data_IF_130347349856
#
_entry.id   IF_130347349856
#
_cell.length_a   1.000
_cell.length_b   1.000
_cell.length_c   1.000
_cell.angle_alpha   90.00
_cell.angle_beta   90.00
_cell.angle_gamma   90.00
#
_symmetry.space_group_name_H-M   'P 1'
#
loop_
_entity.id
_entity.type
_entity.pdbx_description
1 polymer ?
#
# COMPACT_ATOMS: atom_id res chain seq x y z
N UNK A 1 24.69 -8.79 1.26
CA UNK A 1 25.09 -8.48 -0.03
C UNK A 1 23.98 -8.08 -0.53
N UNK A 2 24.21 -6.43 -0.45
CA UNK A 2 22.99 -5.96 -1.38
C UNK A 2 23.49 -5.66 -3.06
N UNK A 3 22.73 -6.78 -3.84
CA UNK A 3 22.87 -6.45 -5.13
C UNK A 3 22.21 -4.85 -5.84
N UNK A 4 22.75 -4.35 -6.40
CA UNK A 4 21.77 -3.38 -7.45
C UNK A 4 21.26 -4.00 -8.36
N UNK A 5 20.04 -4.00 -8.40
CA UNK A 5 19.16 -3.81 -9.60
C UNK A 5 18.60 -3.27 -10.41
N UNK A 6 18.54 -3.07 -11.58
CA UNK A 6 18.30 -2.04 -12.64
C UNK A 6 17.35 -2.61 -13.28
N UNK A 7 15.87 -1.92 -13.75
CA UNK A 7 15.16 -2.45 -14.50
C UNK A 7 14.73 -1.27 -15.53
N UNK A 8 14.53 -2.18 -16.90
CA UNK A 8 14.95 -2.11 -18.31
C UNK A 8 13.72 -2.14 -18.89
N UNK A 9 12.88 -1.08 -19.52
CA UNK A 9 12.13 -1.20 -20.19
C UNK A 9 12.16 -1.63 -21.59
N UNK A 10 11.87 -2.66 -22.47
CA UNK A 10 12.60 -2.48 -23.99
C UNK A 10 11.02 -3.04 -24.77
N UNK A 11 11.14 -2.09 -26.22
CA UNK A 11 10.27 -2.42 -27.21
C UNK A 11 9.97 -3.81 -27.16
N UNK A 12 8.68 -4.22 -27.52
CA UNK A 12 8.16 -5.18 -27.96
C UNK A 12 8.84 -5.62 -29.29
N UNK A 13 9.13 -6.91 -29.79
CA UNK A 13 9.41 -7.01 -31.44
C UNK A 13 10.70 -6.14 -31.92
N UNK A 14 11.51 -5.70 -31.30
CA UNK A 14 12.33 -4.90 -31.48
C UNK A 14 13.88 -5.08 -32.14
N UNK A 15 14.14 -6.98 -32.35
CA UNK A 15 15.18 -7.45 -32.45
C UNK A 15 16.25 -7.52 -31.31
N UNK A 16 15.77 -7.30 -29.89
CA UNK A 16 16.53 -7.51 -28.96
C UNK A 16 16.54 -9.21 -28.37
N UNK A 17 17.59 -9.79 -28.92
CA UNK A 17 17.90 -11.33 -28.79
C UNK A 17 17.31 -11.89 -27.18
N UNK A 18 17.99 -11.54 -26.50
CA UNK A 18 17.34 -11.62 -25.08
C UNK A 18 15.99 -11.97 -24.55
N UNK A 19 15.16 -10.64 -25.29
CA UNK A 19 14.28 -10.54 -24.95
C UNK A 19 13.37 -10.94 -25.90
N UNK A 20 13.18 -11.65 -26.85
CA UNK A 20 12.72 -12.31 -28.34
C UNK A 20 13.11 -13.63 -28.02
N UNK A 21 13.79 -13.67 -27.07
CA UNK A 21 14.55 -15.42 -26.35
C UNK A 21 12.88 -15.65 -25.36
N UNK A 22 13.24 -14.77 -24.60
CA UNK A 22 12.16 -14.79 -23.26
C UNK A 22 10.88 -15.03 -24.09
N UNK A 23 10.21 -13.96 -25.05
CA UNK A 23 8.88 -14.51 -25.50
C UNK A 23 8.60 -15.57 -26.13
N UNK A 24 9.59 -15.49 -27.27
CA UNK A 24 9.44 -16.98 -27.88
C UNK A 24 9.25 -18.79 -26.37
N UNK A 25 10.09 -18.20 -25.51
CA UNK A 25 10.08 -19.59 -24.54
C UNK A 25 8.41 -19.79 -23.89
N UNK A 26 8.20 -18.67 -23.57
CA UNK A 26 6.53 -17.92 -23.23
C UNK A 26 5.63 -18.65 -24.20
N UNK A 27 5.61 -18.17 -25.13
CA UNK A 27 4.48 -18.90 -26.28
C UNK A 27 5.01 -20.52 -26.77
N UNK A 28 6.12 -21.13 -26.34
CA UNK A 28 6.49 -22.28 -26.32
C UNK A 28 5.58 -23.18 -25.14
N UNK A 29 5.52 -22.30 -24.49
CA UNK A 29 4.61 -23.25 -23.08
C UNK A 29 3.01 -23.11 -23.22
N UNK A 30 2.77 -21.82 -23.82
CA UNK A 30 1.57 -21.45 -24.13
C UNK A 30 0.78 -22.53 -24.94
N UNK A 31 1.41 -22.77 -26.18
CA UNK A 31 1.13 -23.99 -27.45
C UNK A 31 1.17 -25.73 -26.50
N UNK A 32 2.55 -25.81 -25.63
CA UNK A 32 2.22 -27.17 -24.96
C UNK A 32 1.21 -27.94 -24.31
N UNK A 33 1.35 -28.98 -24.47
CA UNK A 33 0.12 -29.55 -23.72
C UNK A 33 0.76 -29.50 -22.42
N UNK A 34 -0.67 -29.09 -21.14
CA UNK A 34 -0.51 -28.63 -19.89
C UNK A 34 0.93 -30.24 -19.37
N UNK A 35 1.74 -30.25 -18.55
CA UNK A 35 2.36 -31.33 -17.94
C UNK A 35 1.36 -32.10 -17.12
N UNK A 36 0.44 -31.28 -16.43
CA UNK A 36 -0.76 -31.79 -15.24
C UNK A 36 -1.97 -30.92 -15.73
N UNK A 37 -2.68 -32.26 -16.54
CA UNK A 37 -3.79 -31.73 -17.63
C UNK A 37 -5.03 -31.70 -15.95
N UNK A 38 -5.27 -32.35 -15.01
CA UNK A 38 -6.28 -32.60 -13.87
C UNK A 38 -5.87 -31.50 -13.05
N UNK A 39 -5.26 -30.72 -13.03
CA UNK A 39 -5.12 -29.40 -12.51
C UNK A 39 -5.27 -27.84 -13.11
N UNK A 40 -6.29 -27.17 -12.98
CA UNK A 40 -6.27 -26.19 -13.53
C UNK A 40 -5.68 -25.11 -13.24
N UNK A 41 -5.26 -24.05 -14.57
CA UNK A 41 -4.22 -23.17 -14.00
C UNK A 41 -4.81 -22.21 -12.93
N UNK A 42 -6.17 -21.76 -12.83
CA UNK A 42 -6.77 -21.42 -11.65
C UNK A 42 -6.42 -21.58 -10.36
N UNK A 43 -6.03 -22.75 -10.62
CA UNK A 43 -6.25 -23.77 -9.23
C UNK A 43 -4.67 -23.57 -8.24
N UNK A 44 -3.86 -23.38 -9.47
CA UNK A 44 -2.35 -23.33 -8.97
C UNK A 44 -1.98 -22.08 -8.78
N UNK A 45 -2.59 -21.08 -9.91
CA UNK A 45 -2.59 -19.86 -9.38
C UNK A 45 -3.49 -19.11 -8.29
N UNK A 46 -4.52 -19.56 -7.79
CA UNK A 46 -5.27 -19.58 -5.80
C UNK A 46 -4.23 -20.35 -5.23
N UNK A 47 -3.94 -21.74 -5.43
CA UNK A 47 -2.60 -21.58 -4.02
C UNK A 47 -0.96 -21.19 -4.30
N UNK A 48 -0.88 -20.23 -5.29
CA UNK A 48 0.07 -19.50 -4.74
C UNK A 48 0.07 -18.09 -4.50
N UNK A 49 -1.47 -17.71 -4.77
CA UNK A 49 -1.73 -16.36 -4.08
C UNK A 49 -2.08 -16.31 -2.58
N UNK A 50 -2.50 -18.05 -2.30
CA UNK A 50 -2.92 -17.95 -0.63
C UNK A 50 -1.35 -18.16 -0.24
N UNK A 51 -0.40 -19.12 -0.59
CA UNK A 51 0.85 -19.04 -0.29
C UNK A 51 2.02 -17.82 -0.11
N UNK A 52 1.36 -16.26 -1.16
CA UNK A 52 1.80 -15.41 -0.67
C UNK A 52 1.23 -14.86 0.16
N UNK A 53 0.31 -14.81 0.25
CA UNK A 53 -0.57 -13.70 1.71
C UNK A 53 -0.26 -14.47 2.31
N UNK A 54 0.06 -15.98 2.79
CA UNK A 54 0.47 -16.44 4.08
C UNK A 54 1.91 -16.18 4.16
N UNK A 55 2.75 -16.06 3.28
CA UNK A 55 4.54 -15.68 3.82
C UNK A 55 4.09 -14.53 3.95
N UNK A 56 3.26 -13.68 3.22
CA UNK A 56 3.35 -12.25 3.73
C UNK A 56 2.78 -11.64 4.89
N UNK A 57 1.94 -12.46 5.45
CA UNK A 57 1.33 -12.20 6.71
C UNK A 57 2.22 -12.44 7.63
N UNK A 58 3.53 -13.95 7.78
CA UNK A 58 3.81 -14.43 8.43
C UNK A 58 5.30 -13.57 8.47
N UNK A 59 5.80 -12.78 7.62
CA UNK A 59 6.65 -12.13 7.86
C UNK A 59 6.62 -10.94 8.23
N UNK A 60 5.85 -9.97 8.02
CA UNK A 60 5.55 -8.75 7.72
C UNK A 60 5.27 -8.33 9.62
N UNK A 61 5.14 -9.13 10.54
CA UNK A 61 5.21 -8.49 11.72
C UNK A 61 6.97 -8.91 12.38
N UNK A 62 7.81 -9.76 11.62
CA UNK A 62 9.09 -9.83 11.86
C UNK A 62 9.66 -8.96 10.93
N UNK A 63 9.28 -8.09 10.07
CA UNK A 63 10.05 -7.27 9.18
C UNK A 63 10.34 -5.82 9.74
N UNK A 64 11.72 -4.93 9.45
CA UNK A 64 11.91 -3.64 9.73
C UNK A 64 10.45 -2.97 9.53
N UNK A 65 9.78 -3.37 8.46
CA UNK A 65 8.60 -2.29 7.82
C UNK A 65 7.68 -2.42 9.00
N UNK A 66 7.48 -3.50 9.86
CA UNK A 66 6.23 -3.18 11.01
C UNK A 66 6.37 -2.18 12.11
N UNK A 67 7.50 -2.20 12.13
CA UNK A 67 7.82 -1.13 13.38
C UNK A 67 8.03 0.78 12.60
N UNK A 68 7.73 0.33 11.51
CA UNK A 68 7.82 1.62 10.72
C UNK A 68 6.16 2.18 10.23
N UNK A 69 5.56 1.14 9.82
CA UNK A 69 4.10 1.30 9.21
C UNK A 69 3.02 0.70 10.26
N UNK A 70 3.54 -0.49 11.24
CA UNK A 70 2.49 -0.41 12.17
C UNK A 70 1.70 -2.20 11.83
N UNK A 71 0.75 -1.54 12.18
CA UNK A 71 -0.42 -2.83 11.98
C UNK A 71 -1.00 -2.03 10.51
N UNK A 72 -0.98 -3.10 9.53
CA UNK A 72 -2.09 -2.55 8.39
C UNK A 72 -3.35 -3.83 8.60
N UNK A 73 -4.08 -2.83 8.53
CA UNK A 73 -5.72 -3.97 8.57
C UNK A 73 -5.83 -4.42 6.96
N UNK A 74 -6.91 -5.13 6.96
CA UNK A 74 -6.91 -6.28 5.99
C UNK A 74 -7.68 -5.28 5.08
N UNK A 75 -7.33 -4.69 4.41
CA UNK A 75 -8.01 -3.83 3.41
C UNK A 75 -9.24 -4.36 2.78
N UNK A 76 -9.44 -5.40 2.15
CA UNK A 76 -10.77 -6.29 1.84
C UNK A 76 -12.00 -6.23 2.91
N UNK A 77 -11.55 -6.07 4.21
CA UNK A 77 -12.84 -6.32 5.02
C UNK A 77 -13.09 -4.91 5.84
N UNK A 78 -12.73 -3.77 5.24
CA UNK A 78 -12.66 -2.74 5.92
C UNK A 78 -13.78 -1.29 4.90
N UNK A 79 -13.61 -1.39 3.85
CA UNK A 79 -14.70 -0.34 3.44
C UNK A 79 -15.28 -0.79 2.23
N UNK A 80 -16.87 -0.46 2.28
CA UNK A 80 -17.49 -0.64 1.16
C UNK A 80 -16.70 0.40 0.24
N UNK A 81 -16.12 0.16 -1.27
CA UNK A 81 -15.56 1.03 -1.95
C UNK A 81 -16.47 2.01 -2.28
N UNK A 82 -15.88 3.22 -2.58
CA UNK A 82 -17.13 4.48 -3.00
C UNK A 82 -17.70 4.86 -4.46
N UNK A 83 -17.05 3.24 -4.96
CA UNK A 83 -17.46 3.33 -6.51
C UNK A 83 -16.38 4.52 -7.46
N UNK A 84 -15.40 5.17 -6.26
CA UNK A 84 -15.03 6.64 -7.03
C UNK A 84 -13.52 6.07 -7.08
N UNK A 85 -12.68 5.85 -8.14
CA UNK A 85 -11.49 5.41 -8.15
C UNK A 85 -10.36 6.13 -7.27
N UNK A 86 -10.61 7.47 -7.34
CA UNK A 86 -9.59 8.55 -7.05
C UNK A 86 -10.06 8.54 -5.50
N UNK A 87 -11.27 8.80 -5.04
CA UNK A 87 -11.56 8.57 -3.79
C UNK A 87 -11.31 7.34 -2.59
N UNK A 88 -11.24 6.25 -3.44
CA UNK A 88 -10.86 4.73 -3.22
C UNK A 88 -9.45 4.62 -3.10
N UNK A 89 -8.86 5.04 -3.98
CA UNK A 89 -7.26 5.27 -3.86
C UNK A 89 -6.80 5.72 -2.64
N UNK A 90 -7.64 6.95 -2.28
CA UNK A 90 -6.79 7.92 -1.26
C UNK A 90 -7.31 7.16 -0.21
N UNK A 91 -8.37 6.80 0.42
CA UNK A 91 -8.91 5.74 1.58
C UNK A 91 -8.19 4.78 1.63
N UNK A 92 -7.73 4.46 0.86
CA UNK A 92 -6.31 3.06 0.89
C UNK A 92 -5.15 3.24 1.09
N UNK A 93 -4.63 4.38 0.79
CA UNK A 93 -3.55 5.29 1.25
C UNK A 93 -3.68 5.91 2.87
N UNK A 94 -5.05 6.15 3.17
CA UNK A 94 -5.23 6.65 4.65
C UNK A 94 -4.87 5.48 5.18
N UNK A 95 -5.65 4.48 4.92
CA UNK A 95 -5.94 2.89 5.91
C UNK A 95 -4.38 2.62 6.09
N UNK A 96 -3.73 2.26 4.88
CA UNK A 96 -1.93 1.94 5.14
C UNK A 96 -1.53 2.71 5.14
N UNK A 97 -1.43 4.25 5.84
CA UNK A 97 -0.88 5.10 6.09
C UNK A 97 0.37 5.36 5.26
N UNK A 98 0.15 5.38 3.62
CA UNK A 98 1.29 5.76 2.89
C UNK A 98 0.68 6.83 1.66
N UNK A 99 -0.19 8.16 2.77
CA UNK A 99 -0.30 9.10 2.09
C UNK A 99 1.17 9.44 1.66
N UNK A 100 1.15 10.25 0.31
CA UNK A 100 2.51 11.21 0.23
C UNK A 100 2.75 12.24 0.94
N UNK A 101 3.59 12.39 1.79
CA UNK A 101 3.97 13.68 2.66
C UNK A 101 4.85 13.39 2.76
N UNK A 102 5.77 14.57 2.88
CA UNK A 102 6.96 15.24 3.45
C UNK A 102 7.42 14.13 4.11
N UNK A 103 7.49 13.87 4.85
CA UNK A 103 7.96 12.69 6.02
C UNK A 103 7.41 11.44 5.86
N UNK A 104 6.81 10.95 4.87
CA UNK A 104 6.68 9.78 4.37
C UNK A 104 8.01 9.73 3.54
N UNK A 105 7.87 10.47 2.43
CA UNK A 105 9.06 11.03 0.75
C UNK A 105 10.31 11.06 1.60
N UNK A 106 10.69 11.52 3.06
CA UNK A 106 11.86 11.45 3.79
C UNK A 106 12.35 10.24 3.82
N UNK A 107 11.81 9.44 4.31
CA UNK A 107 12.02 8.15 4.90
C UNK A 107 12.42 7.36 3.63
N UNK A 108 12.29 7.61 2.34
CA UNK A 108 12.61 6.76 1.13
C UNK A 108 13.74 7.86 0.46
N UNK A 109 14.04 8.83 1.22
CA UNK A 109 15.52 9.43 0.51
C UNK A 109 14.84 10.26 -0.72
N UNK A 110 13.51 10.29 -1.18
CA UNK A 110 12.78 10.82 -1.71
C UNK A 110 12.73 12.79 -1.89
N UNK A 111 12.72 13.06 -0.35
CA UNK A 111 12.56 14.76 0.14
C UNK A 111 13.41 14.74 1.08
N UNK A 112 13.81 15.87 0.81
CA UNK A 112 15.15 16.60 1.70
C UNK A 112 14.60 16.76 3.46
N UNK A 113 13.25 17.47 3.06
CA UNK A 113 13.23 17.73 4.58
C UNK A 113 11.71 17.20 4.90
N UNK A 114 11.78 16.58 6.64
CA UNK A 114 10.26 15.48 6.68
C UNK A 114 9.65 17.00 7.61
N UNK A 115 9.95 17.66 7.42
CA UNK A 115 9.45 18.68 8.13
C UNK A 115 7.83 19.39 7.93
N UNK A 116 6.91 19.80 8.65
CA UNK A 116 6.37 20.54 8.69
C UNK A 116 6.05 22.23 8.85
N UNK A 117 6.04 22.93 7.87
CA UNK A 117 6.64 24.23 7.39
C UNK A 117 5.79 25.24 8.86
N UNK A 118 4.28 24.76 9.52
CA UNK A 118 3.58 25.67 10.49
C UNK A 118 4.06 24.75 11.68
N UNK A 119 4.60 23.46 11.98
CA UNK A 119 4.31 22.30 13.16
C UNK A 119 5.74 22.26 13.82
N UNK A 120 6.65 22.63 12.65
CA UNK A 120 8.57 21.67 13.05
C UNK A 120 8.60 20.97 13.68
N UNK A 121 7.50 19.92 13.24
CA UNK A 121 6.94 18.47 13.39
C UNK A 121 7.25 17.25 11.93
N UNK A 122 7.62 15.90 12.08
CA UNK A 122 7.92 15.18 11.44
C UNK A 122 5.94 15.71 10.56
N UNK A 123 6.18 15.64 9.17
CA UNK A 123 5.00 16.11 8.25
C UNK A 123 4.64 14.35 7.95
N UNK A 124 4.30 13.44 8.85
CA UNK A 124 3.11 12.26 8.63
C UNK A 124 1.99 12.29 8.33
N UNK A 125 1.21 11.27 8.18
CA UNK A 125 -0.41 11.10 8.29
C UNK A 125 -0.63 11.38 9.73
N UNK A 126 -0.34 10.73 10.36
CA UNK A 126 -0.68 11.32 11.72
C UNK A 126 -0.59 12.47 12.27
N UNK A 127 0.40 13.56 12.07
CA UNK A 127 0.84 14.81 12.27
C UNK A 127 -0.46 15.45 11.84
N UNK A 128 -0.56 15.50 10.21
CA UNK A 128 -1.70 15.92 9.26
C UNK A 128 -3.27 15.54 10.41
N UNK A 129 -3.54 14.51 10.44
CA UNK A 129 -5.00 14.08 10.99
C UNK A 129 -4.67 14.30 12.56
N UNK A 130 -3.86 14.26 13.50
CA UNK A 130 -4.28 14.79 14.46
C UNK A 130 -3.70 15.90 15.49
N UNK A 131 -2.60 16.48 14.83
CA UNK A 131 -1.78 17.44 15.29
C UNK A 131 -1.57 18.69 14.66
N UNK A 132 -1.58 18.42 13.58
CA UNK A 132 -1.11 19.54 12.37
C UNK A 132 -1.55 21.01 12.27
N UNK A 133 -1.22 22.27 12.82
CA UNK A 133 -1.86 23.79 12.70
C UNK A 133 -2.73 23.74 11.38
N UNK A 134 -2.10 23.95 10.68
CA UNK A 134 -2.71 24.18 9.25
C UNK A 134 -4.16 23.32 9.01
N UNK A 135 -4.01 22.04 9.26
CA UNK A 135 -5.38 21.47 9.13
C UNK A 135 -6.30 21.51 10.25
N UNK A 136 -6.63 22.58 11.48
CA UNK A 136 -6.84 22.35 12.60
C UNK A 136 -8.57 22.17 12.40
N UNK A 137 -8.71 23.33 11.21
CA UNK A 137 -9.98 23.40 10.78
C UNK A 137 -11.13 22.24 10.16
N UNK A 138 -10.21 21.72 9.13
CA UNK A 138 -10.85 20.21 8.60
C UNK A 138 -10.63 19.63 9.29
N UNK A 139 -9.61 19.13 10.34
CA UNK A 139 -9.86 17.84 11.30
C UNK A 139 -10.69 18.16 12.45
N UNK A 140 -11.15 19.38 12.75
CA UNK A 140 -12.11 19.56 13.26
C UNK A 140 -13.74 18.56 12.84
N UNK A 141 -13.98 19.24 11.63
CA UNK A 141 -15.01 19.02 10.48
C UNK A 141 -14.88 17.27 10.34
N UNK A 142 -13.66 16.85 10.06
CA UNK A 142 -13.49 15.65 9.89
C UNK A 142 -13.97 14.69 11.32
N UNK A 143 -13.20 15.26 12.56
CA UNK A 143 -13.52 14.59 14.09
C UNK A 143 -15.15 14.78 14.27
N UNK A 144 -15.86 15.71 14.11
CA UNK A 144 -17.14 15.85 14.10
C UNK A 144 -17.70 14.52 13.25
N UNK A 145 -17.21 14.46 12.29
CA UNK A 145 -18.25 13.30 10.89
C UNK A 145 -17.90 11.41 11.78
N UNK A 146 -16.81 11.66 12.41
CA UNK A 146 -16.75 10.66 12.70
C UNK A 146 -16.70 9.88 14.63
N UNK A 147 -17.39 11.20 15.12
CA UNK A 147 -18.06 11.28 16.35
C UNK A 147 -16.96 11.16 17.13
N UNK A 148 -15.81 11.68 17.17
CA UNK A 148 -14.65 11.74 18.07
C UNK A 148 -14.87 13.43 18.40
N UNK A 149 -15.12 12.57 20.07
CA UNK A 149 -15.34 13.35 21.22
C UNK A 149 -13.61 13.68 22.03
N UNK A 150 -13.43 12.72 21.92
CA UNK A 150 -11.89 13.40 22.91
C UNK A 150 -10.79 13.59 22.23
N UNK A 151 -10.13 14.19 22.77
CA UNK A 151 -8.16 15.12 22.42
C UNK A 151 -7.57 14.20 23.08
N UNK A 152 -5.92 13.63 22.16
CA UNK A 152 -5.39 13.04 21.98
C UNK A 152 -5.47 11.33 22.16
N UNK A 153 -6.44 11.25 20.69
CA UNK A 153 -6.32 10.09 20.51
C UNK A 153 -5.36 9.40 19.42
N UNK A 154 -5.38 8.33 19.40
CA UNK A 154 -3.53 7.83 18.45
C UNK A 154 -4.32 7.71 16.91
N UNK A 155 -3.82 7.39 15.62
CA UNK A 155 -4.14 7.36 14.97
C UNK A 155 -5.04 6.49 14.71
N UNK A 156 -4.61 4.91 15.35
CA UNK A 156 -5.26 3.72 15.28
C UNK A 156 -6.86 3.87 15.18
N UNK A 157 -6.87 4.30 16.57
CA UNK A 157 -8.60 5.06 17.47
C UNK A 157 -9.18 5.89 16.22
N UNK A 158 -8.61 6.29 15.52
CA UNK A 158 -8.99 7.55 14.40
C UNK A 158 -9.40 6.44 13.27
N UNK A 159 -9.00 5.71 12.75
CA UNK A 159 -9.23 4.36 11.47
C UNK A 159 -9.90 3.89 12.20
N UNK A 160 -10.15 3.12 13.74
CA UNK A 160 -11.48 2.36 14.22
C UNK A 160 -12.55 3.08 13.74
N UNK A 161 -12.99 4.65 14.24
CA UNK A 161 -13.99 5.27 14.26
C UNK A 161 -14.03 5.42 12.73
N UNK A 162 -13.47 5.54 11.39
CA UNK A 162 -13.58 5.32 9.87
C UNK A 162 -14.34 4.13 9.57
N UNK A 163 -13.64 3.06 10.15
CA UNK A 163 -14.08 1.41 9.85
C UNK A 163 -15.20 1.11 10.50
N UNK A 164 -15.80 2.15 11.82
CA UNK A 164 -16.88 1.53 12.25
C UNK A 164 -18.10 2.27 12.20
N UNK A 165 -17.86 3.50 11.91
CA UNK A 165 -19.12 4.60 11.44
C UNK A 165 -19.13 4.05 9.57
N UNK A 166 -20.07 2.86 9.53
CA UNK A 166 -20.90 2.99 8.42
C UNK A 166 -20.88 4.31 7.07
N UNK A 167 -19.82 4.89 6.17
CA UNK A 167 -20.30 5.37 5.54
C UNK A 167 -21.31 4.57 4.44
#
# INVERSE_FOLDING_TARGET
>A
MNQKISLLWVPGHSGIFWNEKADSLAKQVTDSTPFIDWISSEDIISSLKKQSIRITHDNYPKSKYQALIGNVPDILNISKWTGNRVQDRLIARIISKTIITPGLLHRFNLHPDPLCIVCNEINDISHIHLKCKKYASFRAILWNELNIVESNITYDVLLSHALTNNI
#
